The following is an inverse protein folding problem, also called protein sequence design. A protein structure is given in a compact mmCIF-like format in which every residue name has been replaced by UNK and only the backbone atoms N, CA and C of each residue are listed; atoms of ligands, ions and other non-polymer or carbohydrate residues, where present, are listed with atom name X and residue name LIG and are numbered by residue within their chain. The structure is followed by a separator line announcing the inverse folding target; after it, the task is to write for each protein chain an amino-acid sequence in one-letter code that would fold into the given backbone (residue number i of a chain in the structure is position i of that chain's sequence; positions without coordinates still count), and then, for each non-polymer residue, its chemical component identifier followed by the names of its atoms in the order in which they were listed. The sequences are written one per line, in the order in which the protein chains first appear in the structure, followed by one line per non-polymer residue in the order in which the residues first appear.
data_IF_084048686554
#
_entry.id   IF_084048686554
#
_cell.length_a   1.000
_cell.length_b   1.000
_cell.length_c   1.000
_cell.angle_alpha   90.00
_cell.angle_beta   90.00
_cell.angle_gamma   90.00
#
_symmetry.space_group_name_H-M   'P 1'
#
loop_
_entity.id
_entity.type
_entity.pdbx_description
1 polymer ?
#
# COMPACT_ATOMS: atom_id res chain seq x y z
N UNK A 1 -103.43 1.74 49.05
CA UNK A 1 -104.80 0.75 48.46
C UNK A 1 -104.17 -0.44 48.84
N UNK A 2 -104.99 -1.55 49.36
CA UNK A 2 -106.55 -1.58 49.77
C UNK A 2 -106.40 -2.84 50.77
N UNK A 3 -107.81 -1.77 51.65
CA UNK A 3 -108.36 -2.01 52.73
C UNK A 3 -109.36 -3.56 52.70
N UNK A 4 -108.93 -4.55 53.34
CA UNK A 4 -110.10 -5.50 53.94
C UNK A 4 -111.12 -5.73 54.76
N UNK A 5 -112.28 -6.39 54.96
CA UNK A 5 -113.38 -5.59 55.49
C UNK A 5 -113.27 -6.54 56.93
N UNK A 6 -114.45 -5.74 58.04
CA UNK A 6 -115.29 -6.00 58.80
C UNK A 6 -115.71 -7.09 58.95
N UNK A 7 -115.48 -7.89 60.26
CA UNK A 7 -116.86 -8.58 60.20
C UNK A 7 -116.86 -8.42 61.98
N UNK A 8 -118.46 -7.93 62.52
CA UNK A 8 -118.91 -7.85 63.65
C UNK A 8 -119.61 -9.45 64.08
N UNK A 9 -119.24 -9.40 65.24
CA UNK A 9 -120.17 -10.61 65.76
C UNK A 9 -120.53 -9.60 67.45
N UNK A 10 -121.56 -9.53 67.98
CA UNK A 10 -121.91 -9.29 69.04
C UNK A 10 -122.84 -10.31 69.55
N UNK A 11 -122.49 -11.27 70.42
CA UNK A 11 -123.90 -12.13 71.39
C UNK A 11 -123.64 -11.58 72.80
N UNK A 12 -124.74 -11.98 73.26
CA UNK A 12 -124.78 -11.95 75.23
C UNK A 12 -124.61 -12.89 75.79
N UNK A 13 -124.36 -12.65 77.02
CA UNK A 13 -124.78 -13.45 78.10
C UNK A 13 -124.91 -14.70 77.92
N UNK A 14 -124.30 -15.40 79.08
CA UNK A 14 -124.36 -16.16 80.25
C UNK A 14 -123.72 -16.25 81.54
N UNK A 15 -124.69 -15.95 82.86
CA UNK A 15 -123.87 -16.12 84.03
C UNK A 15 -124.00 -17.66 84.23
N UNK A 16 -122.84 -17.23 85.49
CA UNK A 16 -123.00 -18.35 86.31
C UNK A 16 -122.25 -19.80 86.02
N UNK A 17 -120.69 -19.82 87.17
CA UNK A 17 -120.89 -20.71 88.38
C UNK A 17 -119.50 -20.30 88.71
N UNK A 18 -119.16 -19.15 89.94
CA UNK A 18 -118.17 -19.24 90.95
C UNK A 18 -118.42 -20.77 91.91
N UNK A 19 -117.29 -21.31 91.72
CA UNK A 19 -116.78 -22.12 92.85
C UNK A 19 -115.98 -22.37 93.24
N UNK A 20 -114.65 -22.01 94.14
CA UNK A 20 -113.67 -22.74 94.70
C UNK A 20 -112.07 -22.08 94.51
N UNK A 21 -112.28 -20.95 94.51
CA UNK A 21 -110.81 -20.35 94.77
C UNK A 21 -110.57 -20.39 96.13
N UNK A 22 -110.03 -21.29 96.59
CA UNK A 22 -109.09 -21.22 97.92
C UNK A 22 -108.05 -20.42 97.74
N UNK A 23 -108.29 -18.66 98.79
CA UNK A 23 -107.64 -17.40 98.51
C UNK A 23 -106.51 -17.56 98.87
N UNK A 24 -105.73 -18.52 98.12
CA UNK A 24 -103.65 -18.26 98.53
C UNK A 24 -103.30 -16.78 98.54
N UNK A 25 -102.65 -16.17 99.75
CA UNK A 25 -101.90 -15.01 99.84
C UNK A 25 -100.95 -15.22 98.01
N UNK A 26 -100.95 -14.29 97.80
CA UNK A 26 -100.31 -13.63 96.88
C UNK A 26 -98.46 -14.74 96.63
N UNK A 27 -98.11 -14.80 96.19
CA UNK A 27 -96.67 -15.14 95.85
C UNK A 27 -95.83 -14.31 96.03
N UNK A 28 -94.50 -14.73 97.02
CA UNK A 28 -93.65 -13.82 97.07
C UNK A 28 -92.94 -13.03 95.81
N UNK A 29 -92.57 -12.05 95.49
CA UNK A 29 -91.72 -11.53 94.07
C UNK A 29 -91.16 -11.77 94.23
N UNK A 30 -90.27 -12.77 94.77
CA UNK A 30 -89.07 -13.34 94.46
C UNK A 30 -89.36 -14.98 93.25
N UNK A 31 -90.62 -14.99 93.40
CA UNK A 31 -91.13 -16.40 93.32
C UNK A 31 -91.86 -16.03 91.92
N UNK A 32 -92.40 -14.70 91.92
CA UNK A 32 -93.13 -14.06 90.44
C UNK A 32 -91.53 -13.76 89.36
N UNK A 33 -90.63 -13.10 89.92
CA UNK A 33 -89.44 -12.41 89.74
C UNK A 33 -88.65 -14.13 88.64
N UNK A 34 -88.39 -14.80 89.65
CA UNK A 34 -88.13 -15.93 88.94
C UNK A 34 -89.27 -16.98 88.07
N UNK A 35 -90.14 -16.94 87.79
CA UNK A 35 -91.15 -17.31 87.08
C UNK A 35 -90.77 -17.01 85.75
N UNK A 36 -90.92 -15.75 85.86
CA UNK A 36 -90.62 -14.41 84.74
C UNK A 36 -89.13 -14.59 83.98
N UNK A 37 -88.19 -14.69 84.70
CA UNK A 37 -87.16 -14.93 84.69
C UNK A 37 -86.77 -15.80 83.92
N UNK A 38 -87.37 -17.21 84.58
CA UNK A 38 -87.25 -18.52 83.84
C UNK A 38 -88.16 -19.08 82.20
N UNK A 39 -89.14 -18.39 82.45
CA UNK A 39 -90.02 -17.54 81.37
C UNK A 39 -89.37 -17.47 80.01
N UNK A 40 -88.88 -15.74 80.42
CA UNK A 40 -88.18 -15.52 79.04
C UNK A 40 -86.55 -16.55 78.91
N UNK A 41 -86.11 -16.81 79.50
CA UNK A 41 -84.82 -17.15 79.31
C UNK A 41 -84.62 -18.63 78.64
N UNK A 42 -86.36 -19.48 79.09
CA UNK A 42 -86.58 -20.80 78.23
C UNK A 42 -86.81 -20.71 76.85
N UNK A 43 -87.46 -19.59 76.44
CA UNK A 43 -87.75 -19.62 75.30
C UNK A 43 -86.50 -18.60 74.36
N UNK A 44 -85.78 -18.54 74.98
CA UNK A 44 -84.47 -17.78 74.27
C UNK A 44 -83.74 -18.94 73.67
N UNK A 45 -83.69 -18.96 72.14
CA UNK A 45 -82.98 -20.24 71.10
C UNK A 45 -81.80 -20.54 71.52
N UNK A 46 -80.52 -19.39 71.40
CA UNK A 46 -79.26 -19.09 71.97
C UNK A 46 -79.03 -19.66 73.43
N UNK A 47 -80.19 -19.62 74.54
CA UNK A 47 -80.23 -20.42 75.82
C UNK A 47 -80.22 -21.73 75.28
N UNK A 48 -81.08 -21.90 74.60
CA UNK A 48 -81.48 -23.32 74.62
C UNK A 48 -80.34 -23.92 74.14
N UNK A 49 -79.70 -23.65 73.17
CA UNK A 49 -79.18 -24.22 72.07
C UNK A 49 -77.34 -24.25 72.78
N UNK A 50 -77.20 -22.75 74.08
CA UNK A 50 -75.91 -22.53 74.25
C UNK A 50 -75.96 -23.28 75.80
N UNK A 51 -76.97 -22.97 76.23
CA UNK A 51 -76.77 -22.96 77.68
C UNK A 51 -77.80 -24.33 78.09
N UNK A 52 -77.98 -25.24 78.17
CA UNK A 52 -79.18 -26.42 78.00
C UNK A 52 -79.09 -26.86 79.21
N UNK A 53 -78.20 -27.25 79.89
CA UNK A 53 -77.78 -27.75 80.69
C UNK A 53 -78.03 -27.10 82.35
N UNK A 54 -77.40 -25.44 82.28
CA UNK A 54 -77.87 -24.18 83.23
C UNK A 54 -79.73 -23.71 83.43
N UNK A 55 -79.55 -24.21 81.65
CA UNK A 55 -81.54 -23.94 81.52
C UNK A 55 -82.43 -25.07 82.08
N UNK A 56 -82.29 -26.13 82.54
CA UNK A 56 -82.66 -27.27 83.31
C UNK A 56 -82.43 -27.02 84.96
N UNK A 57 -81.70 -26.98 85.02
CA UNK A 57 -81.06 -26.84 85.96
C UNK A 57 -82.06 -25.29 87.22
N UNK A 58 -82.04 -24.25 86.13
CA UNK A 58 -82.67 -23.48 86.40
C UNK A 58 -84.45 -23.80 86.62
N UNK A 59 -84.74 -24.30 85.95
CA UNK A 59 -86.22 -25.13 85.69
C UNK A 59 -86.52 -26.24 87.49
N UNK A 60 -85.82 -27.18 87.51
CA UNK A 60 -85.44 -27.66 88.99
C UNK A 60 -85.31 -26.81 89.81
N UNK A 61 -84.95 -25.73 89.63
CA UNK A 61 -84.47 -24.87 90.95
C UNK A 61 -86.49 -24.36 91.15
N UNK A 62 -86.84 -23.67 90.33
CA UNK A 62 -88.14 -23.17 90.02
C UNK A 62 -89.46 -23.82 90.66
N UNK A 63 -88.88 -25.36 89.97
CA UNK A 63 -89.99 -26.61 90.72
C UNK A 63 -89.82 -26.84 92.06
N UNK A 64 -89.11 -25.86 92.49
CA UNK A 64 -88.72 -26.76 93.70
C UNK A 64 -88.77 -25.83 94.63
N UNK A 65 -88.80 -24.25 93.95
CA UNK A 65 -89.76 -23.01 94.89
C UNK A 65 -90.63 -22.94 94.81
N UNK A 66 -92.15 -23.69 93.75
CA UNK A 66 -93.16 -23.84 93.49
C UNK A 66 -93.42 -25.08 94.61
N UNK A 67 -93.17 -26.14 94.21
CA UNK A 67 -93.25 -27.20 95.64
C UNK A 67 -93.42 -26.13 97.00
N UNK A 68 -92.29 -25.31 97.02
CA UNK A 68 -92.49 -24.49 98.67
C UNK A 68 -93.33 -24.14 99.19
N UNK A 69 -93.47 -23.39 97.72
CA UNK A 69 -94.58 -22.11 98.02
C UNK A 69 -96.26 -22.81 98.23
N UNK A 70 -96.61 -24.10 97.32
CA UNK A 70 -97.40 -24.93 97.86
C UNK A 70 -97.81 -25.29 99.27
N UNK A 71 -96.70 -25.86 99.96
CA UNK A 71 -96.85 -25.96 101.47
C UNK A 71 -96.65 -24.87 102.31
N UNK A 72 -96.06 -24.47 102.29
CA UNK A 72 -95.12 -22.75 102.95
C UNK A 72 -95.79 -21.52 103.32
N UNK A 73 -96.12 -21.62 101.71
CA UNK A 73 -96.88 -20.09 101.10
C UNK A 73 -95.76 -19.43 101.23
N UNK A 74 -95.90 -18.05 101.27
CA UNK A 74 -94.69 -17.00 101.72
C UNK A 74 -94.01 -17.09 103.12
N UNK A 75 -93.09 -18.27 102.51
CA UNK A 75 -92.33 -18.49 103.99
C UNK A 75 -90.68 -18.07 103.18
N UNK A 76 -89.64 -17.79 104.01
CA UNK A 76 -88.16 -17.45 104.23
C UNK A 76 -87.46 -18.35 103.28
N UNK A 77 -87.94 -19.88 103.46
CA UNK A 77 -87.58 -21.13 102.22
C UNK A 77 -87.71 -20.70 101.15
N UNK A 78 -89.20 -20.46 100.83
CA UNK A 78 -89.66 -20.09 99.84
C UNK A 78 -88.75 -18.69 98.87
N UNK A 79 -89.10 -17.58 99.72
CA UNK A 79 -87.93 -16.65 99.05
C UNK A 79 -86.63 -16.95 98.89
N UNK A 80 -85.90 -17.92 99.63
CA UNK A 80 -84.65 -18.47 99.24
C UNK A 80 -84.39 -18.60 97.97
N UNK A 81 -85.44 -19.90 97.62
CA UNK A 81 -85.56 -21.07 96.82
C UNK A 81 -85.73 -20.15 95.54
N UNK A 82 -86.89 -19.49 95.30
CA UNK A 82 -86.80 -18.37 94.51
C UNK A 82 -85.93 -17.82 94.10
N UNK A 83 -85.57 -17.22 94.74
CA UNK A 83 -84.08 -16.15 94.25
C UNK A 83 -83.32 -17.37 94.09
N UNK A 84 -82.96 -18.18 94.25
CA UNK A 84 -81.75 -19.75 93.78
C UNK A 84 -82.17 -19.65 92.09
N UNK A 85 -83.60 -19.81 92.00
CA UNK A 85 -83.78 -20.12 90.68
C UNK A 85 -83.56 -18.95 89.82
N UNK A 86 -84.24 -17.45 90.70
CA UNK A 86 -84.11 -16.22 89.45
C UNK A 86 -82.33 -16.40 89.39
N UNK A 87 -81.35 -16.86 90.11
CA UNK A 87 -79.91 -16.46 89.91
C UNK A 87 -79.39 -17.93 88.80
N UNK A 88 -79.98 -18.93 89.10
CA UNK A 88 -79.65 -19.93 87.95
C UNK A 88 -80.63 -19.77 86.36
N UNK A 89 -81.31 -18.84 86.14
CA UNK A 89 -82.47 -18.64 85.69
C UNK A 89 -81.09 -17.57 84.61
N UNK A 90 -80.63 -16.37 85.11
CA UNK A 90 -80.00 -15.34 84.81
C UNK A 90 -78.32 -15.87 84.45
N UNK A 91 -77.82 -16.62 85.06
CA UNK A 91 -76.69 -17.50 84.94
C UNK A 91 -76.57 -18.61 83.08
N UNK A 92 -77.72 -18.97 83.53
CA UNK A 92 -77.89 -19.53 82.15
C UNK A 92 -78.42 -18.51 80.77
N UNK A 93 -78.73 -17.46 81.16
CA UNK A 93 -78.68 -16.04 80.06
C UNK A 93 -77.38 -15.85 79.31
N UNK A 94 -76.46 -15.96 80.91
CA UNK A 94 -75.28 -14.98 81.19
C UNK A 94 -74.14 -16.28 80.38
N UNK A 95 -74.33 -17.17 80.17
CA UNK A 95 -73.45 -17.95 80.10
C UNK A 95 -73.67 -18.73 78.38
N UNK A 96 -74.71 -18.27 78.18
CA UNK A 96 -75.36 -18.29 76.74
C UNK A 96 -74.76 -17.28 75.81
N UNK A 97 -74.68 -15.80 76.63
CA UNK A 97 -73.94 -14.93 75.82
C UNK A 97 -72.49 -15.21 75.94
N UNK A 98 -71.90 -15.59 76.58
CA UNK A 98 -70.58 -15.49 76.40
C UNK A 98 -70.18 -17.12 75.76
N UNK A 99 -70.77 -18.01 75.72
CA UNK A 99 -70.81 -18.81 74.51
C UNK A 99 -70.52 -18.40 72.89
N UNK A 100 -71.29 -17.40 72.91
CA UNK A 100 -71.87 -17.04 71.54
C UNK A 100 -70.10 -15.93 70.93
N UNK A 101 -69.72 -14.70 71.75
CA UNK A 101 -69.16 -14.19 72.07
C UNK A 101 -67.51 -15.07 72.15
N UNK A 102 -67.60 -15.68 72.62
CA UNK A 102 -66.31 -17.06 72.63
C UNK A 102 -66.57 -17.59 71.33
N UNK A 103 -67.58 -17.88 70.71
CA UNK A 103 -67.74 -18.09 69.16
C UNK A 103 -67.68 -17.30 67.89
N UNK A 104 -67.91 -16.34 67.95
CA UNK A 104 -67.65 -15.36 67.61
C UNK A 104 -65.87 -14.28 67.21
N UNK A 105 -65.54 -14.55 68.61
CA UNK A 105 -63.73 -14.44 68.60
C UNK A 105 -63.75 -15.65 67.90
N UNK A 106 -63.81 -16.85 68.05
CA UNK A 106 -62.67 -17.59 67.34
C UNK A 106 -63.25 -17.41 65.96
N UNK A 107 -64.40 -17.44 65.06
CA UNK A 107 -64.43 -17.12 63.84
C UNK A 107 -63.71 -16.16 62.89
N UNK A 108 -63.66 -14.79 64.06
CA UNK A 108 -63.15 -13.51 64.08
C UNK A 108 -61.65 -13.67 63.62
N UNK A 109 -61.22 -14.21 64.72
CA UNK A 109 -59.89 -14.58 64.50
C UNK A 109 -59.22 -15.86 63.69
N UNK A 110 -60.17 -17.05 63.39
CA UNK A 110 -59.69 -17.61 61.53
C UNK A 110 -59.49 -16.92 60.80
N UNK A 111 -60.70 -15.86 60.46
CA UNK A 111 -60.89 -15.10 59.25
C UNK A 111 -59.76 -13.80 59.32
N UNK A 112 -59.31 -13.59 60.46
CA UNK A 112 -57.76 -12.65 60.32
C UNK A 112 -56.88 -13.73 59.96
N UNK A 113 -56.84 -14.70 60.53
CA UNK A 113 -55.14 -15.55 60.12
C UNK A 113 -55.42 -15.92 58.75
N UNK A 114 -56.54 -16.55 57.99
CA UNK A 114 -56.83 -16.18 56.64
C UNK A 114 -56.60 -14.67 55.85
N UNK A 115 -56.86 -14.01 56.47
CA UNK A 115 -56.54 -12.93 55.80
C UNK A 115 -55.44 -12.49 55.55
N UNK A 116 -54.43 -12.67 56.81
CA UNK A 116 -53.30 -12.74 57.24
C UNK A 116 -52.14 -13.42 56.26
N UNK A 117 -52.56 -14.78 56.21
CA UNK A 117 -52.01 -15.69 55.39
C UNK A 117 -51.97 -15.71 54.05
N UNK A 118 -53.27 -14.90 53.30
CA UNK A 118 -53.63 -14.31 51.71
C UNK A 118 -52.17 -13.15 51.71
N UNK A 119 -52.22 -12.45 52.66
CA UNK A 119 -51.50 -11.18 52.30
C UNK A 119 -50.36 -11.44 52.98
N UNK A 120 -49.80 -12.24 53.47
CA UNK A 120 -48.46 -13.04 53.23
C UNK A 120 -48.33 -14.06 52.12
N UNK A 121 -48.99 -14.77 51.75
CA UNK A 121 -48.74 -15.20 50.19
C UNK A 121 -49.11 -14.32 49.18
N UNK A 122 -49.34 -13.11 49.32
CA UNK A 122 -49.39 -12.27 48.22
C UNK A 122 -48.50 -11.57 48.08
N UNK A 123 -47.81 -10.90 49.27
CA UNK A 123 -46.18 -10.45 49.13
C UNK A 123 -45.38 -10.96 49.38
N UNK A 124 -44.87 -12.76 49.17
CA UNK A 124 -43.98 -13.19 49.18
C UNK A 124 -44.02 -13.66 47.84
N UNK A 125 -45.20 -13.57 47.17
CA UNK A 125 -45.33 -13.83 45.41
C UNK A 125 -44.92 -12.64 44.59
N UNK A 126 -45.35 -11.59 45.31
CA UNK A 126 -44.61 -10.32 44.58
C UNK A 126 -43.20 -10.27 45.00
N UNK A 127 -42.84 -10.77 46.12
CA UNK A 127 -41.25 -10.38 46.34
C UNK A 127 -40.27 -11.34 45.69
N UNK A 128 -41.00 -12.50 45.37
CA UNK A 128 -40.35 -13.62 44.26
C UNK A 128 -40.47 -13.05 42.73
N UNK A 129 -41.53 -12.89 42.45
CA UNK A 129 -41.56 -12.08 41.13
C UNK A 129 -40.48 -10.89 40.38
N UNK A 130 -40.34 -10.14 41.96
CA UNK A 130 -39.10 -8.59 41.92
C UNK A 130 -37.90 -9.01 41.80
N UNK A 131 -37.72 -10.38 42.62
CA UNK A 131 -36.62 -10.96 42.38
C UNK A 131 -35.85 -12.05 41.17
N UNK A 132 -37.43 -12.40 40.38
CA UNK A 132 -36.76 -12.80 39.10
C UNK A 132 -36.57 -11.70 38.21
N UNK A 133 -37.68 -10.55 38.18
CA UNK A 133 -37.44 -9.17 37.65
C UNK A 133 -35.85 -8.90 37.79
N UNK A 134 -35.42 -8.85 38.80
CA UNK A 134 -34.03 -8.14 39.39
C UNK A 134 -32.87 -9.16 38.50
N UNK A 135 -32.95 -10.40 38.83
CA UNK A 135 -31.86 -11.52 37.67
C UNK A 135 -32.06 -10.76 36.77
N UNK A 136 -33.20 -11.09 35.97
CA UNK A 136 -33.14 -11.00 34.37
C UNK A 136 -32.61 -9.04 33.98
N UNK A 137 -32.88 -8.82 34.91
CA UNK A 137 -32.17 -6.98 34.75
C UNK A 137 -31.01 -7.05 34.81
N UNK A 138 -30.43 -7.59 35.95
CA UNK A 138 -28.85 -8.49 36.09
C UNK A 138 -28.38 -9.03 34.49
N UNK A 139 -29.07 -9.60 34.45
CA UNK A 139 -28.32 -10.79 32.97
C UNK A 139 -28.41 -9.77 32.16
N UNK A 140 -29.85 -9.09 31.81
CA UNK A 140 -29.81 -8.20 30.77
C UNK A 140 -28.50 -6.88 30.35
N UNK A 141 -28.25 -6.44 32.13
CA UNK A 141 -27.10 -5.21 32.08
C UNK A 141 -25.73 -5.91 31.56
N UNK A 142 -25.74 -7.37 32.31
CA UNK A 142 -24.43 -8.18 31.57
C UNK A 142 -24.19 -8.18 30.61
N UNK A 143 -25.76 -9.19 29.76
CA UNK A 143 -25.02 -8.89 28.01
C UNK A 143 -24.55 -7.52 27.44
N UNK A 144 -25.52 -6.47 27.82
CA UNK A 144 -25.04 -5.34 27.16
C UNK A 144 -23.43 -5.08 27.81
N UNK A 145 -23.09 -4.91 28.94
CA UNK A 145 -21.79 -5.03 28.84
C UNK A 145 -20.70 -5.29 28.11
N UNK A 146 -21.19 -6.49 28.36
CA UNK A 146 -20.10 -7.39 27.33
C UNK A 146 -20.18 -7.10 25.81
N UNK A 147 -21.50 -6.43 25.40
CA UNK A 147 -21.92 -6.28 24.36
C UNK A 147 -20.68 -4.68 23.50
N UNK A 148 -20.98 -3.90 24.58
CA UNK A 148 -20.59 -2.51 24.46
C UNK A 148 -18.61 -2.60 24.74
N UNK A 149 -18.24 -3.81 25.38
CA UNK A 149 -16.79 -4.25 25.22
C UNK A 149 -16.66 -4.56 24.10
N UNK A 150 -17.39 -6.13 23.34
CA UNK A 150 -16.67 -6.52 22.14
C UNK A 150 -16.90 -5.05 21.30
N UNK A 151 -17.83 -4.13 21.27
CA UNK A 151 -18.01 -3.17 20.47
C UNK A 151 -16.75 -2.01 20.35
N UNK A 152 -16.23 -1.97 21.70
CA UNK A 152 -14.87 -1.31 22.04
C UNK A 152 -13.46 -1.91 21.27
N UNK A 153 -13.55 -2.88 21.58
CA UNK A 153 -12.38 -4.38 20.99
C UNK A 153 -12.27 -3.76 19.80
N UNK A 154 -13.82 -4.12 18.74
CA UNK A 154 -13.74 -4.00 17.88
C UNK A 154 -13.39 -2.74 16.92
N UNK A 155 -13.58 -1.32 17.34
CA UNK A 155 -13.51 -0.38 17.09
C UNK A 155 -12.03 -0.42 17.16
N UNK A 156 -11.28 -0.71 18.20
CA UNK A 156 -9.75 -0.55 19.04
C UNK A 156 -9.03 -1.11 17.41
N UNK A 157 -9.71 -2.84 17.47
CA UNK A 157 -8.74 -3.35 16.07
C UNK A 157 -8.96 -2.84 14.88
N UNK A 158 -10.03 -2.18 14.19
CA UNK A 158 -10.57 -1.71 13.12
C UNK A 158 -9.18 -0.18 13.12
N UNK A 159 -8.83 0.62 14.16
CA UNK A 159 -7.81 1.92 14.50
C UNK A 159 -6.66 1.38 14.11
N UNK A 160 -6.10 -0.13 14.92
CA UNK A 160 -4.66 -0.73 14.45
C UNK A 160 -4.36 -0.88 13.28
N UNK A 161 -5.43 -1.95 12.63
CA UNK A 161 -5.68 -2.41 11.16
C UNK A 161 -5.27 -0.95 10.39
N UNK A 162 -6.19 0.43 10.60
CA UNK A 162 -5.74 1.53 9.60
C UNK A 162 -4.66 1.99 9.59
N UNK A 163 -4.09 2.09 10.96
CA UNK A 163 -2.56 2.16 11.31
C UNK A 163 -1.67 1.53 10.76
N UNK A 164 -1.97 0.15 10.82
CA UNK A 164 -1.00 -0.86 9.89
C UNK A 164 -0.68 -0.84 8.70
N UNK A 165 -2.33 -0.04 7.98
CA UNK A 165 -2.25 -0.02 6.34
C UNK A 165 -2.08 0.86 6.42
N UNK A 166 -1.68 2.62 6.63
CA UNK A 166 -1.00 3.66 6.72
C UNK A 166 0.48 3.18 7.01
N UNK A 167 1.05 2.71 7.84
CA UNK A 167 2.79 2.32 8.04
C UNK A 167 2.80 1.40 6.94
N UNK A 168 2.22 0.53 6.65
CA UNK A 168 2.87 -0.19 5.20
C UNK A 168 2.75 0.51 3.91
N UNK A 169 1.80 1.88 4.00
CA UNK A 169 1.56 2.55 2.34
C UNK A 169 3.08 3.42 2.77
N UNK A 170 2.98 3.70 3.93
CA UNK A 170 4.35 4.93 4.11
C UNK A 170 5.50 3.69 3.54
N UNK A 171 5.79 2.52 3.83
CA UNK A 171 6.73 1.58 3.80
C UNK A 171 7.16 1.28 2.48
N UNK A 172 5.87 1.42 1.54
CA UNK A 172 6.08 1.10 0.23
C UNK A 172 6.42 2.36 -0.35
N UNK A 173 6.04 3.38 0.16
CA UNK A 173 6.18 4.68 -0.73
C UNK A 173 8.10 4.84 -0.37
N UNK A 174 8.35 4.39 1.00
CA UNK A 174 10.28 5.04 0.72
C UNK A 174 10.82 3.80 0.54
N UNK A 175 10.23 2.35 0.07
CA UNK A 175 10.73 1.50 -0.77
C UNK A 175 10.61 2.12 -2.04
N UNK A 176 9.59 2.42 -2.99
CA UNK A 176 9.71 2.85 -4.13
C UNK A 176 10.92 4.31 -4.57
N UNK A 177 10.51 5.42 -3.51
CA UNK A 177 11.79 6.19 -3.22
C UNK A 177 13.24 5.73 -3.52
N UNK A 178 13.91 4.93 -2.47
CA UNK A 178 14.79 4.27 -2.47
C UNK A 178 14.96 3.66 -3.79
N UNK A 179 13.95 2.89 -4.80
CA UNK A 179 14.24 2.34 -5.64
C UNK A 179 14.60 3.42 -6.82
N UNK A 180 13.79 4.30 -7.12
CA UNK A 180 13.91 5.54 -7.74
C UNK A 180 15.23 6.23 -7.70
N UNK A 181 15.80 6.12 -6.26
CA UNK A 181 16.93 7.00 -5.91
C UNK A 181 18.33 6.30 -6.80
N UNK A 182 18.13 4.40 -6.87
CA UNK A 182 19.34 3.39 -7.16
C UNK A 182 19.09 3.86 -8.60
N UNK A 183 18.05 3.72 -9.16
CA UNK A 183 18.00 3.75 -10.70
C UNK A 183 18.69 5.35 -11.08
N UNK A 184 18.43 6.04 -10.39
CA UNK A 184 18.68 7.58 -10.79
C UNK A 184 20.44 7.93 -10.41
N UNK A 185 20.73 7.12 -9.42
CA UNK A 185 22.41 6.96 -9.14
C UNK A 185 22.72 5.80 -10.71
N UNK A 186 22.27 4.93 -10.60
CA UNK A 186 22.76 3.98 -12.01
C UNK A 186 22.96 4.96 -12.80
N UNK A 187 22.09 5.33 -13.41
CA UNK A 187 21.71 6.75 -14.60
C UNK A 187 23.00 7.82 -14.76
N UNK A 188 23.41 8.35 -13.31
CA UNK A 188 24.15 9.47 -13.22
C UNK A 188 25.88 8.53 -13.73
N UNK A 189 25.72 7.37 -13.41
CA UNK A 189 26.79 6.73 -13.38
C UNK A 189 27.13 6.07 -14.91
N UNK A 190 25.83 6.12 -15.79
CA UNK A 190 26.11 5.20 -16.88
C UNK A 190 26.37 7.06 -17.47
N UNK A 191 25.62 8.03 -17.75
CA UNK A 191 26.01 9.41 -17.71
C UNK A 191 27.70 9.33 -17.87
N UNK A 192 28.15 9.83 -16.50
CA UNK A 192 29.17 9.67 -16.44
C UNK A 192 30.43 8.85 -17.59
N UNK A 193 30.01 7.91 -17.61
CA UNK A 193 31.20 6.61 -18.12
C UNK A 193 30.16 7.01 -19.66
N UNK A 194 29.83 7.50 -20.37
CA UNK A 194 29.33 8.36 -21.77
C UNK A 194 30.34 9.08 -21.71
N UNK A 195 29.99 10.11 -20.78
CA UNK A 195 31.00 11.52 -21.07
C UNK A 195 32.31 11.12 -21.18
N UNK A 196 32.84 10.50 -20.32
CA UNK A 196 34.53 9.78 -20.20
C UNK A 196 34.93 9.23 -21.82
N UNK A 197 34.30 8.42 -22.28
CA UNK A 197 33.87 7.94 -23.44
C UNK A 197 33.49 8.37 -24.30
N UNK A 198 33.50 9.79 -24.47
CA UNK A 198 33.40 11.18 -25.51
C UNK A 198 34.51 11.65 -25.27
N UNK A 199 34.91 11.76 -24.24
CA UNK A 199 36.29 13.09 -24.07
C UNK A 199 37.53 12.23 -24.58
N UNK A 200 37.26 10.52 -24.55
CA UNK A 200 38.51 10.03 -24.60
C UNK A 200 38.59 9.79 -26.25
N UNK A 201 37.46 9.83 -26.85
CA UNK A 201 36.90 9.74 -28.11
C UNK A 201 37.56 11.05 -28.92
N UNK A 202 36.85 12.10 -28.23
CA UNK A 202 37.61 13.90 -28.84
C UNK A 202 39.32 14.00 -28.65
N UNK A 203 40.10 13.08 -27.68
CA UNK A 203 41.22 13.34 -27.49
C UNK A 203 41.87 12.54 -29.14
N UNK A 204 41.38 11.32 -28.93
CA UNK A 204 42.06 10.18 -29.84
C UNK A 204 41.53 10.64 -31.48
N UNK A 205 41.01 11.56 -31.91
CA UNK A 205 40.53 12.56 -32.75
C UNK A 205 41.17 13.78 -32.92
N UNK A 206 41.38 14.22 -31.69
CA UNK A 206 42.28 15.39 -31.84
C UNK A 206 43.97 14.67 -31.73
N UNK A 207 44.14 13.65 -31.51
CA UNK A 207 45.41 13.44 -31.50
C UNK A 207 45.61 12.77 -32.72
N UNK A 208 44.67 11.94 -33.47
CA UNK A 208 44.74 12.01 -34.78
C UNK A 208 44.85 13.01 -36.14
N UNK A 209 44.17 13.81 -35.84
CA UNK A 209 44.49 15.15 -36.41
C UNK A 209 45.47 16.14 -36.14
N UNK A 210 46.30 15.88 -35.32
CA UNK A 210 47.31 16.27 -35.02
C UNK A 210 48.83 15.81 -36.31
N UNK A 211 48.82 14.12 -35.71
CA UNK A 211 49.45 13.23 -36.22
C UNK A 211 49.46 13.29 -37.95
N UNK A 212 48.23 13.45 -37.89
CA UNK A 212 48.00 13.42 -39.47
C UNK A 212 48.72 14.89 -40.47
N UNK A 213 47.98 16.25 -39.34
CA UNK A 213 48.66 17.64 -40.15
C UNK A 213 50.32 17.77 -39.86
N UNK A 214 50.99 17.28 -38.66
CA UNK A 214 52.48 16.64 -38.37
C UNK A 214 53.06 16.14 -40.10
N UNK A 215 52.75 15.28 -40.31
CA UNK A 215 52.98 14.05 -41.43
C UNK A 215 52.83 14.97 -42.30
N UNK A 216 51.85 15.90 -42.83
CA UNK A 216 51.20 16.23 -44.25
C UNK A 216 52.58 17.62 -44.12
N UNK A 217 52.93 18.15 -42.90
CA UNK A 217 54.24 19.15 -42.64
C UNK A 217 55.32 18.79 -43.06
N UNK A 218 55.57 18.03 -42.37
CA UNK A 218 57.17 16.99 -42.77
C UNK A 218 57.56 16.42 -43.84
N UNK A 219 56.33 16.46 -44.52
CA UNK A 219 56.03 15.94 -45.89
C UNK A 219 56.39 16.89 -47.01
N UNK A 220 55.30 18.06 -46.69
CA UNK A 220 55.91 19.22 -47.45
C UNK A 220 57.49 20.19 -47.22
N UNK A 221 58.15 20.07 -46.07
CA UNK A 221 59.30 20.29 -45.83
C UNK A 221 59.76 19.61 -46.65
N UNK A 222 60.38 18.08 -46.67
CA UNK A 222 60.68 17.56 -47.15
C UNK A 222 60.70 17.46 -49.06
N UNK A 223 59.52 17.95 -49.23
CA UNK A 223 59.16 18.22 -50.91
C UNK A 223 60.13 19.67 -51.33
N UNK A 224 60.06 20.59 -49.99
CA UNK A 224 60.45 22.04 -50.24
C UNK A 224 61.94 21.91 -50.19
N UNK A 225 63.29 21.51 -49.42
CA UNK A 225 64.04 20.32 -49.29
C UNK A 225 64.86 20.67 -50.54
N UNK A 226 64.23 19.50 -50.62
CA UNK A 226 64.38 19.18 -52.01
C UNK A 226 64.23 19.75 -53.01
N UNK A 227 63.36 20.58 -53.42
CA UNK A 227 63.28 21.15 -54.28
C UNK A 227 64.40 22.25 -54.87
N UNK A 228 64.56 23.24 -53.19
CA UNK A 228 65.94 24.39 -52.88
C UNK A 228 67.00 23.59 -53.23
N UNK A 229 67.05 21.84 -52.87
CA UNK A 229 68.59 21.39 -53.19
C UNK A 229 69.20 21.26 -54.73
N UNK A 230 67.80 20.84 -55.24
CA UNK A 230 67.83 20.49 -56.60
C UNK A 230 68.30 21.90 -57.61
N UNK A 231 67.30 23.28 -57.09
CA UNK A 231 67.82 24.46 -57.51
C UNK A 231 69.50 24.92 -57.33
N UNK A 232 69.79 24.45 -56.07
CA UNK A 232 71.51 24.38 -55.94
C UNK A 232 71.93 24.02 -57.02
N UNK A 233 71.72 22.66 -57.23
CA UNK A 233 72.74 21.92 -58.01
C UNK A 233 72.77 22.56 -59.66
N UNK A 234 71.10 23.32 -60.06
CA UNK A 234 71.28 23.79 -60.64
C UNK A 234 72.28 24.92 -61.33
N UNK A 235 72.51 25.97 -59.90
CA UNK A 235 73.05 27.36 -59.81
C UNK A 235 74.14 26.75 -60.06
N UNK A 236 74.75 25.88 -60.08
CA UNK A 236 76.51 24.95 -59.87
C UNK A 236 76.89 24.71 -61.32
N UNK A 237 75.68 24.72 -62.38
CA UNK A 237 76.16 24.73 -63.54
C UNK A 237 76.26 22.91 -63.74
N UNK A 238 75.69 22.13 -62.85
CA UNK A 238 75.43 21.20 -62.62
C UNK A 238 74.33 20.10 -63.37
N UNK A 239 73.39 20.95 -63.39
CA UNK A 239 71.79 19.98 -63.79
C UNK A 239 71.44 21.25 -64.08
N UNK A 240 70.50 21.02 -65.52
CA UNK A 240 69.26 21.83 -65.78
C UNK A 240 68.19 22.06 -65.12
N UNK A 241 67.42 22.64 -63.95
CA UNK A 241 66.24 22.43 -63.75
C UNK A 241 65.02 23.49 -64.26
N UNK A 242 64.00 22.63 -64.63
CA UNK A 242 62.73 23.15 -65.11
C UNK A 242 61.45 23.04 -64.58
N UNK A 243 60.34 23.53 -64.31
CA UNK A 243 59.17 22.94 -63.90
C UNK A 243 57.85 22.97 -65.22
N UNK A 244 57.55 21.93 -65.40
CA UNK A 244 56.62 21.61 -66.35
C UNK A 244 55.38 20.99 -65.68
N UNK A 245 54.15 20.57 -66.64
CA UNK A 245 52.88 19.97 -66.42
C UNK A 245 53.49 18.73 -65.58
N UNK A 246 54.19 17.93 -65.71
CA UNK A 246 54.83 16.44 -65.38
C UNK A 246 55.52 16.66 -63.75
N UNK A 247 56.00 18.03 -63.62
CA UNK A 247 56.68 17.83 -62.53
C UNK A 247 58.22 18.61 -62.80
N UNK A 248 58.69 18.66 -61.82
CA UNK A 248 60.37 19.28 -61.42
C UNK A 248 60.81 18.58 -62.43
N UNK A 249 61.60 18.70 -63.54
CA UNK A 249 62.63 18.23 -64.84
C UNK A 249 63.53 18.52 -64.66
N UNK A 250 65.00 17.38 -64.20
CA UNK A 250 66.20 17.66 -64.27
C UNK A 250 66.66 16.87 -65.46
N UNK A 251 67.42 17.84 -66.27
CA UNK A 251 68.33 17.65 -67.35
C UNK A 251 69.44 17.68 -67.35
N UNK A 252 70.04 16.22 -67.16
CA UNK A 252 71.37 16.41 -67.44
C UNK A 252 72.13 15.75 -69.10
N UNK A 253 73.18 16.93 -69.68
CA UNK A 253 73.57 16.25 -70.69
C UNK A 253 74.27 15.02 -70.77
N UNK A 254 73.83 14.59 -71.87
CA UNK A 254 74.00 12.99 -72.19
C UNK A 254 75.96 13.01 -72.30
N UNK A 255 76.77 13.83 -72.52
CA UNK A 255 77.69 14.12 -72.90
C UNK A 255 78.50 14.51 -71.41
N UNK A 256 77.59 14.83 -70.39
CA UNK A 256 78.48 14.73 -68.92
C UNK A 256 78.09 13.18 -67.97
N UNK A 257 76.91 12.99 -68.63
CA UNK A 257 76.77 11.99 -67.88
C UNK A 257 77.51 10.28 -68.44
N UNK A 258 77.90 10.32 -69.67
CA UNK A 258 78.23 9.06 -70.34
C UNK A 258 79.21 9.72 -71.92
N UNK A 259 80.32 8.66 -71.96
CA UNK A 259 81.19 8.74 -72.66
C UNK A 259 80.42 8.53 -74.55
N UNK A 260 81.11 9.06 -75.34
CA UNK A 260 80.26 8.81 -76.97
C UNK A 260 80.17 7.14 -77.35
N UNK A 261 78.94 6.76 -77.61
CA UNK A 261 78.46 5.47 -77.75
C UNK A 261 78.24 4.67 -76.72
N UNK A 262 78.56 5.07 -75.49
CA UNK A 262 78.59 4.10 -74.17
C UNK A 262 76.92 4.28 -73.52
N UNK A 263 77.33 3.77 -72.53
CA UNK A 263 75.88 3.45 -71.28
C UNK A 263 76.35 3.53 -70.33
N UNK A 264 77.90 3.03 -69.80
CA UNK A 264 78.34 3.38 -68.37
C UNK A 264 78.59 4.88 -68.09
N UNK A 265 78.13 5.09 -66.97
CA UNK A 265 78.38 6.04 -66.25
C UNK A 265 79.88 6.64 -66.06
N UNK A 266 79.63 8.03 -66.20
CA UNK A 266 81.50 8.74 -66.42
C UNK A 266 81.66 8.62 -65.03
N UNK A 267 83.12 8.94 -64.00
CA UNK A 267 82.93 8.89 -62.76
C UNK A 267 82.55 10.64 -62.10
N UNK A 268 82.81 11.14 -63.14
CA UNK A 268 82.19 12.56 -62.64
C UNK A 268 80.92 12.84 -62.75
N UNK A 269 80.21 11.64 -63.38
CA UNK A 269 78.78 11.93 -63.42
C UNK A 269 77.73 11.41 -62.03
N UNK A 270 78.40 10.33 -61.41
CA UNK A 270 78.47 9.09 -60.50
C UNK A 270 78.41 10.31 -59.85
N UNK A 271 79.25 11.30 -59.03
CA UNK A 271 79.50 12.20 -57.98
C UNK A 271 78.24 13.20 -58.37
N UNK A 272 77.57 13.63 -59.50
CA UNK A 272 76.41 14.29 -59.63
C UNK A 272 75.32 13.62 -59.30
N UNK A 273 75.35 12.81 -60.06
CA UNK A 273 74.09 11.56 -59.74
C UNK A 273 73.81 11.38 -57.81
N UNK A 274 74.73 11.30 -57.23
CA UNK A 274 74.97 11.16 -55.91
C UNK A 274 74.22 11.91 -55.33
N UNK A 275 74.53 13.54 -55.57
CA UNK A 275 73.87 14.49 -55.03
C UNK A 275 72.67 14.62 -55.67
N UNK A 276 71.75 14.43 -56.82
CA UNK A 276 70.97 14.32 -57.11
C UNK A 276 70.06 13.19 -56.19
N UNK A 277 70.50 12.01 -56.01
CA UNK A 277 69.87 10.95 -55.35
C UNK A 277 70.01 12.10 -53.68
N UNK A 278 70.95 12.14 -53.49
CA UNK A 278 70.66 12.57 -52.02
C UNK A 278 69.65 14.00 -51.97
N UNK A 279 69.08 14.76 -52.88
CA UNK A 279 67.96 15.78 -52.51
C UNK A 279 66.51 15.17 -53.07
N UNK A 280 66.95 13.87 -53.69
CA UNK A 280 65.46 13.10 -54.34
C UNK A 280 64.69 12.04 -53.07
N UNK A 281 65.80 11.03 -51.93
CA UNK A 281 65.42 10.18 -51.40
C UNK A 281 64.23 10.36 -50.33
N UNK A 282 64.57 11.93 -49.68
CA UNK A 282 63.37 12.67 -48.67
C UNK A 282 62.13 12.79 -49.31
N UNK A 283 62.18 13.11 -50.65
CA UNK A 283 60.32 13.45 -51.25
C UNK A 283 59.44 12.66 -51.17
N UNK A 284 59.89 11.30 -50.95
CA UNK A 284 58.71 10.14 -51.49
C UNK A 284 57.77 9.85 -52.72
N UNK A 285 58.17 11.10 -53.10
CA UNK A 285 57.66 11.37 -54.77
C UNK A 285 58.16 9.81 -55.74
N UNK A 286 57.23 9.54 -57.08
CA UNK A 286 57.56 8.77 -58.01
C UNK A 286 58.14 9.70 -58.87
N UNK A 287 59.19 9.10 -59.37
CA UNK A 287 60.18 9.32 -60.25
C UNK A 287 60.44 9.20 -61.69
N UNK A 288 60.07 9.72 -62.90
CA UNK A 288 60.43 9.26 -64.39
C UNK A 288 61.66 9.92 -64.62
N UNK A 289 62.50 8.70 -65.27
CA UNK A 289 64.02 8.93 -66.14
C UNK A 289 63.75 8.71 -67.43
N UNK A 290 63.93 9.79 -68.32
CA UNK A 290 63.80 10.03 -69.77
C UNK A 290 64.77 9.36 -70.52
N UNK A 291 65.37 8.81 -71.29
CA UNK A 291 66.46 9.01 -72.08
C UNK A 291 66.32 9.57 -73.35
N UNK A 292 67.12 10.15 -73.80
CA UNK A 292 67.21 10.75 -75.34
C UNK A 292 68.51 10.75 -75.93
N UNK A 293 68.08 10.99 -77.43
CA UNK A 293 69.15 11.51 -78.55
C UNK A 293 68.91 11.94 -79.33
N UNK A 294 70.37 12.32 -80.03
CA UNK A 294 70.04 12.98 -81.64
C UNK A 294 69.26 12.27 -82.63
N UNK A 295 69.05 12.50 -83.51
CA UNK A 295 69.00 12.24 -85.11
C UNK A 295 69.63 11.40 -85.70
N UNK A 296 70.87 11.24 -85.35
CA UNK A 296 71.92 10.42 -85.81
C UNK A 296 71.61 8.60 -85.30
N UNK A 297 71.93 7.78 -86.80
CA UNK A 297 71.31 6.58 -85.98
C UNK A 297 70.12 6.26 -86.38
N UNK A 298 69.86 5.00 -86.48
CA UNK A 298 68.15 4.35 -87.01
C UNK A 298 67.56 4.63 -85.40
N UNK A 299 66.47 4.90 -85.78
CA UNK A 299 64.97 4.95 -84.31
C UNK A 299 64.95 3.75 -82.97
N UNK A 300 65.14 2.92 -83.77
CA UNK A 300 65.18 1.25 -83.02
C UNK A 300 67.07 1.21 -82.47
N UNK A 301 67.78 1.73 -82.58
CA UNK A 301 69.50 2.03 -82.08
C UNK A 301 68.84 2.82 -81.27
N UNK A 302 68.34 4.29 -81.61
CA UNK A 302 68.01 5.55 -80.62
C UNK A 302 67.52 5.14 -79.35
N UNK A 303 66.02 4.54 -79.73
CA UNK A 303 65.27 4.14 -79.17
C UNK A 303 65.69 2.87 -77.36
N UNK A 304 66.75 2.25 -77.76
CA UNK A 304 67.33 1.04 -77.26
C UNK A 304 68.80 1.75 -76.09
N UNK A 305 68.67 2.79 -76.91
CA UNK A 305 70.38 3.43 -76.49
C UNK A 305 69.55 4.45 -75.45
N UNK A 306 68.68 5.19 -75.60
CA UNK A 306 68.15 6.04 -74.72
C UNK A 306 67.61 4.92 -73.55
N UNK A 307 66.62 4.02 -73.85
CA UNK A 307 66.32 3.37 -72.79
C UNK A 307 67.36 2.38 -71.67
N UNK A 308 68.57 1.92 -72.12
CA UNK A 308 69.64 1.41 -71.14
C UNK A 308 70.50 2.79 -70.61
N UNK A 309 71.02 3.56 -71.34
CA UNK A 309 71.19 5.02 -70.96
C UNK A 309 70.29 5.61 -68.97
N UNK A 310 68.83 5.74 -69.06
CA UNK A 310 68.11 5.86 -68.38
C UNK A 310 67.87 4.47 -67.43
N UNK A 311 67.94 3.36 -67.57
CA UNK A 311 68.09 2.33 -66.72
C UNK A 311 69.64 2.15 -66.18
N UNK A 312 70.14 2.64 -67.22
CA UNK A 312 71.80 3.27 -65.82
C UNK A 312 71.39 4.02 -65.11
N UNK A 313 71.17 4.87 -64.87
CA UNK A 313 70.85 6.63 -64.32
C UNK A 313 69.82 5.62 -63.29
N UNK A 314 68.93 5.07 -63.31
CA UNK A 314 68.00 4.55 -62.64
C UNK A 314 69.02 3.63 -61.67
N UNK A 315 69.02 2.42 -62.21
CA UNK A 315 70.07 1.52 -61.42
C UNK A 315 70.72 2.30 -60.52
N UNK A 316 71.92 3.58 -60.75
CA UNK A 316 72.62 4.10 -59.89
C UNK A 316 72.27 5.09 -58.78
N UNK A 317 70.92 5.64 -58.84
CA UNK A 317 70.10 6.31 -58.33
C UNK A 317 69.74 5.62 -56.88
N UNK A 318 69.23 3.87 -57.32
CA UNK A 318 68.77 2.89 -56.29
C UNK A 318 70.30 2.69 -55.70
N UNK A 319 71.15 2.39 -56.47
CA UNK A 319 72.49 2.19 -55.53
C UNK A 319 72.43 3.21 -54.11
N UNK A 320 72.35 4.28 -54.97
CA UNK A 320 72.36 5.68 -53.72
C UNK A 320 71.38 5.40 -52.88
N UNK A 321 70.33 4.85 -52.64
CA UNK A 321 69.24 4.52 -51.61
C UNK A 321 67.64 5.12 -52.49
N UNK A 322 68.25 5.67 -53.37
CA UNK A 322 66.31 5.59 -54.22
C UNK A 322 65.44 4.49 -54.20
N UNK A 323 64.48 4.50 -53.64
CA UNK A 323 63.57 3.21 -53.47
C UNK A 323 63.39 2.71 -55.42
N UNK A 324 63.64 1.50 -55.66
CA UNK A 324 63.46 1.07 -56.86
C UNK A 324 62.14 1.43 -57.14
N UNK A 325 61.07 0.97 -56.40
CA UNK A 325 59.22 1.17 -56.36
C UNK A 325 58.78 2.20 -57.02
N UNK A 326 59.71 3.58 -56.69
CA UNK A 326 59.35 4.85 -56.66
C UNK A 326 60.20 5.19 -58.45
N UNK A 327 60.80 4.78 -59.00
CA UNK A 327 61.32 4.97 -60.30
C UNK A 327 60.75 4.11 -61.86
N UNK A 328 60.45 4.83 -62.42
CA UNK A 328 60.29 4.55 -63.89
C UNK A 328 60.80 5.00 -64.93
N UNK A 329 61.40 4.38 -65.97
CA UNK A 329 62.30 4.55 -66.63
C UNK A 329 61.62 4.39 -67.98
N UNK A 330 62.18 5.14 -69.15
CA UNK A 330 61.55 5.52 -70.39
C UNK A 330 62.92 5.78 -71.84
N UNK A 331 62.62 4.86 -72.78
CA UNK A 331 63.21 5.55 -73.88
C UNK A 331 62.57 6.06 -74.76
N UNK A 332 63.23 7.89 -74.82
CA UNK A 332 62.32 8.35 -75.59
C UNK A 332 63.35 8.61 -77.23
N UNK A 333 64.10 7.81 -77.69
CA UNK A 333 65.14 8.07 -78.65
C UNK A 333 64.91 9.33 -79.36
N UNK A 334 65.03 9.79 -80.25
CA UNK A 334 64.90 11.32 -80.87
C UNK A 334 63.70 11.81 -80.99
N UNK A 335 62.63 11.16 -80.34
CA UNK A 335 60.91 11.52 -80.72
C UNK A 335 60.87 13.05 -80.06
N UNK A 336 61.57 13.39 -78.82
CA UNK A 336 61.25 14.80 -78.53
C UNK A 336 62.78 15.37 -78.22
N UNK A 337 63.25 16.38 -79.42
CA UNK A 337 64.45 17.34 -79.69
C UNK A 337 63.41 18.10 -78.60
N UNK A 338 64.75 18.77 -78.29
CA UNK A 338 64.76 20.50 -77.60
C UNK A 338 65.54 21.22 -78.23
N UNK A 339 66.28 21.13 -79.15
CA UNK A 339 66.99 21.80 -80.33
C UNK A 339 66.91 21.08 -81.19
N UNK A 340 67.80 22.03 -82.23
CA UNK A 340 67.66 21.50 -83.87
C UNK A 340 68.83 20.48 -84.08
N UNK A 341 68.38 19.58 -84.28
CA UNK A 341 69.48 18.50 -84.78
C UNK A 341 70.24 19.03 -85.99
N UNK A 342 70.07 20.17 -86.95
CA UNK A 342 71.01 20.63 -87.89
C UNK A 342 72.78 21.14 -87.41
N UNK A 343 72.31 21.44 -86.13
CA UNK A 343 73.31 21.77 -85.61
C UNK A 343 74.20 21.05 -84.40
N UNK A 344 75.47 21.22 -84.76
CA UNK A 344 76.32 20.26 -83.22
C UNK A 344 75.91 20.36 -81.80
N UNK A 345 75.59 21.66 -82.11
CA UNK A 345 75.24 22.69 -80.64
C UNK A 345 73.78 21.87 -80.05
N UNK A 346 72.76 21.81 -80.92
CA UNK A 346 71.37 21.39 -80.73
C UNK A 346 71.35 19.82 -80.55
N UNK A 347 72.43 19.05 -81.24
CA UNK A 347 72.54 17.54 -81.46
C UNK A 347 73.11 17.49 -80.13
N UNK A 348 73.59 18.05 -78.99
CA UNK A 348 74.23 18.09 -77.97
C UNK A 348 73.33 18.08 -76.80
N UNK A 349 72.55 19.35 -77.45
CA UNK A 349 71.14 19.30 -76.06
C UNK A 349 69.98 18.30 -76.08
N UNK A 350 69.98 17.64 -77.65
CA UNK A 350 69.23 16.54 -77.51
C UNK A 350 70.12 15.24 -76.82
N UNK A 351 70.72 15.03 -77.15
CA UNK A 351 71.66 14.35 -76.26
C UNK A 351 71.77 14.06 -74.99
N UNK A 352 70.64 13.85 -73.65
CA UNK A 352 70.26 14.31 -72.25
C UNK A 352 69.51 13.14 -71.83
N UNK A 353 69.53 13.06 -70.75
CA UNK A 353 68.56 12.42 -69.48
C UNK A 353 67.83 13.39 -68.69
N UNK A 354 66.56 13.40 -68.91
CA UNK A 354 65.61 14.18 -68.09
C UNK A 354 65.30 13.36 -66.67
N UNK A 355 65.13 13.52 -65.79
CA UNK A 355 64.79 13.04 -64.50
C UNK A 355 63.24 13.84 -63.62
N UNK A 356 62.32 13.31 -63.91
CA UNK A 356 61.44 14.03 -63.81
C UNK A 356 60.38 13.58 -62.38
N UNK A 357 60.78 14.50 -61.38
CA UNK A 357 60.13 14.17 -60.29
C UNK A 357 58.33 14.85 -60.38
N UNK A 358 57.53 14.00 -60.15
CA UNK A 358 56.03 13.63 -60.47
C UNK A 358 55.47 14.56 -59.02
N UNK A 359 54.71 15.40 -59.14
CA UNK A 359 53.85 16.22 -58.46
C UNK A 359 52.80 15.15 -57.92
N UNK A 360 53.09 14.19 -56.37
CA UNK A 360 51.85 13.88 -56.22
C UNK A 360 50.75 14.64 -55.50
N UNK A 361 50.07 14.36 -56.56
CA UNK A 361 48.85 15.37 -55.93
C UNK A 361 47.94 14.42 -55.00
N UNK A 362 47.88 14.75 -53.87
CA UNK A 362 47.15 13.88 -52.80
C UNK A 362 45.98 13.65 -53.49
N UNK A 363 45.52 12.54 -54.30
CA UNK A 363 44.35 11.69 -54.20
C UNK A 363 43.41 11.62 -53.34
N UNK A 364 42.39 12.44 -53.42
CA UNK A 364 41.44 12.74 -52.35
C UNK A 364 40.71 11.39 -52.15
N UNK A 365 41.20 10.56 -51.33
CA UNK A 365 40.75 9.05 -50.46
C UNK A 365 39.29 9.64 -50.36
N UNK A 366 38.27 8.75 -50.88
CA UNK A 366 37.05 8.86 -50.54
C UNK A 366 36.56 9.02 -48.79
N UNK A 367 36.29 10.22 -48.99
CA UNK A 367 35.43 10.59 -47.62
C UNK A 367 33.75 9.90 -47.74
N UNK A 368 33.83 8.53 -47.38
CA UNK A 368 32.17 7.91 -47.63
C UNK A 368 31.00 8.34 -46.99
N UNK A 369 29.32 8.49 -47.70
CA UNK A 369 28.81 8.92 -47.82
C UNK A 369 28.14 9.02 -46.65
N UNK A 370 27.40 9.90 -46.03
CA UNK A 370 26.44 10.01 -45.19
C UNK A 370 25.53 9.23 -45.52
N UNK A 371 24.99 8.33 -44.40
CA UNK A 371 23.48 8.21 -43.99
C UNK A 371 22.68 8.92 -43.92
N UNK A 372 21.55 9.22 -44.56
CA UNK A 372 20.25 9.92 -44.07
C UNK A 372 19.91 9.55 -43.31
N UNK A 373 18.97 9.87 -42.09
CA UNK A 373 18.22 9.02 -41.10
C UNK A 373 16.99 9.18 -41.60
N UNK A 374 16.09 8.48 -41.11
CA UNK A 374 14.38 8.34 -41.15
C UNK A 374 14.43 8.24 -40.09
#
# INVERSE_FOLDING_TARGET
MRRWKRWVWGCAGAAGLMSGCMAHGPPPRELVDARTAYQRVSVNPTVRQQSAEPLTEAYHALLAAEREYDRSKDSAKTRSLAYVALRKAQLAETQASIAVAQHQRSVAAQALRQTQEAQRRQSQAQLDAAQQQLLEARRLRDEAAQLAEARRLQSQTAQLQQEAQRRQEEMDRLAQAQRQQTEAGAQAQRLAQVEQELEAERRARAEAEARANQEREARAQAEAQAATALEGLARQGQVKVSEDARGTVLTLSGSVLFASGATDLLPSARDRLVEVAEALKPTGNTLTIEGHTDAQGSDSTNEMLSLRRAERVRDFLVTQGVPAGRVEVRGMGEYRPVASNGTAEGRANNRRVEIILQRNEPTGIGGSGRGSPR
#
